data_IF_518465724282
#
_entry.id   IF_518465724282
#
_cell.length_a   1.000
_cell.length_b   1.000
_cell.length_c   1.000
_cell.angle_alpha   90.00
_cell.angle_beta   90.00
_cell.angle_gamma   90.00
#
_symmetry.space_group_name_H-M   'P 1'
#
loop_
_entity.id
_entity.type
_entity.pdbx_description
1 polymer ?
#
# COMPACT_ATOMS: atom_id res chain seq x y z
N UNK A 1 -15.29 24.81 19.44
CA UNK A 1 -13.56 26.07 19.11
C UNK A 1 -13.70 25.78 17.56
N UNK A 2 -13.31 26.38 16.69
CA UNK A 2 -13.05 26.41 16.01
C UNK A 2 -11.81 26.12 15.31
N UNK A 3 -11.03 24.84 14.93
CA UNK A 3 -9.64 24.99 14.59
C UNK A 3 -9.19 24.59 13.70
N UNK A 4 -8.24 25.50 13.41
CA UNK A 4 -7.44 26.05 12.16
C UNK A 4 -6.34 25.97 11.58
N UNK A 5 -6.01 25.19 10.79
CA UNK A 5 -4.74 24.47 10.20
C UNK A 5 -4.33 24.92 8.81
N UNK A 6 -3.55 24.68 8.25
CA UNK A 6 -2.86 24.70 6.91
C UNK A 6 -3.74 23.63 5.77
N UNK A 7 -3.80 22.59 6.41
CA UNK A 7 -3.79 21.37 5.86
C UNK A 7 -4.48 20.28 6.63
N UNK A 8 -6.08 19.97 6.33
CA UNK A 8 -6.87 19.21 6.94
C UNK A 8 -6.42 17.64 6.42
N UNK A 9 -6.30 16.74 7.21
CA UNK A 9 -6.46 15.70 6.86
C UNK A 9 -7.60 14.59 6.92
N UNK A 10 -8.23 13.81 6.13
CA UNK A 10 -9.23 13.09 6.87
C UNK A 10 -8.61 11.41 6.42
N UNK A 11 -8.55 10.70 7.17
CA UNK A 11 -7.83 9.89 7.58
C UNK A 11 -6.50 9.41 8.15
N UNK A 12 -6.29 8.77 9.35
CA UNK A 12 -5.22 8.69 9.70
C UNK A 12 -4.43 6.99 10.09
N UNK A 13 -4.68 6.48 8.81
CA UNK A 13 -4.49 5.46 8.59
C UNK A 13 -2.96 5.05 8.30
N UNK A 14 -1.90 5.36 7.41
CA UNK A 14 -0.67 5.18 7.08
C UNK A 14 -0.19 6.23 6.03
N UNK A 15 -1.30 6.55 5.17
CA UNK A 15 -0.71 7.72 4.00
C UNK A 15 -1.31 8.85 4.65
N UNK A 16 -2.09 8.95 5.46
CA UNK A 16 -2.50 10.19 6.46
C UNK A 16 -1.27 10.75 7.29
N UNK A 17 -0.86 9.83 7.97
CA UNK A 17 0.10 10.50 8.80
C UNK A 17 1.46 10.20 8.15
N UNK A 18 1.93 10.03 7.28
CA UNK A 18 3.03 10.08 6.31
C UNK A 18 3.08 11.46 5.24
N UNK A 19 1.97 11.75 5.35
CA UNK A 19 1.70 13.12 4.44
C UNK A 19 1.63 14.19 5.56
N UNK A 20 1.56 13.89 6.97
CA UNK A 20 1.22 15.30 7.46
C UNK A 20 2.62 15.31 8.54
N UNK A 21 3.55 13.78 8.44
CA UNK A 21 4.90 14.22 8.47
C UNK A 21 5.97 14.80 7.65
N UNK A 22 5.31 14.56 6.37
CA UNK A 22 6.20 15.44 5.11
C UNK A 22 5.75 16.52 4.76
N UNK A 23 4.52 17.41 5.72
CA UNK A 23 4.05 18.71 5.18
C UNK A 23 4.77 19.17 6.09
N UNK A 24 4.32 18.23 7.84
CA UNK A 24 4.91 19.84 8.76
C UNK A 24 6.72 19.68 8.85
N UNK A 25 7.36 18.69 7.89
CA UNK A 25 9.01 19.09 7.85
C UNK A 25 9.01 20.20 6.63
N UNK A 26 7.78 20.98 6.61
CA UNK A 26 8.05 21.86 5.04
C UNK A 26 7.63 23.45 5.88
N UNK A 27 7.26 23.12 7.23
CA UNK A 27 6.52 24.13 7.78
C UNK A 27 4.86 24.32 7.82
N UNK A 28 4.37 23.52 7.15
CA UNK A 28 2.56 22.95 7.26
C UNK A 28 2.21 23.03 8.30
N UNK A 29 1.05 23.89 9.03
CA UNK A 29 0.46 22.92 9.84
C UNK A 29 -0.86 21.90 9.57
N UNK A 30 -1.14 21.12 10.42
CA UNK A 30 -1.81 19.99 9.78
C UNK A 30 -2.78 19.27 11.11
N UNK A 31 -4.25 19.12 10.30
CA UNK A 31 -5.28 18.53 11.10
C UNK A 31 -5.30 17.18 10.92
N UNK A 32 -5.32 16.17 11.60
CA UNK A 32 -5.40 14.90 10.84
C UNK A 32 -6.56 14.26 11.79
N UNK A 33 -7.57 13.95 10.79
CA UNK A 33 -8.97 13.47 11.42
C UNK A 33 -9.06 11.64 11.33
N UNK A 34 -9.52 11.34 12.22
CA UNK A 34 -9.65 9.85 12.19
C UNK A 34 -10.93 9.23 12.57
N UNK A 35 -12.02 8.36 12.42
CA UNK A 35 -13.01 7.56 12.94
C UNK A 35 -12.61 6.96 13.66
N UNK A 36 -11.47 6.46 13.98
CA UNK A 36 -11.14 5.52 14.57
C UNK A 36 -10.55 5.63 16.09
N UNK A 37 -11.30 5.68 17.09
CA UNK A 37 -10.58 6.24 18.57
C UNK A 37 -8.67 5.56 18.66
N UNK A 38 -8.62 6.43 19.55
CA UNK A 38 -6.74 6.09 19.66
C UNK A 38 -6.59 4.97 20.11
N UNK A 39 -6.83 4.60 21.26
CA UNK A 39 -7.35 3.36 21.53
C UNK A 39 -7.26 1.78 20.63
N UNK A 40 -8.03 1.97 19.61
CA UNK A 40 -8.23 0.93 18.88
C UNK A 40 -6.74 1.13 17.71
N UNK A 41 -6.39 2.26 17.30
CA UNK A 41 -5.27 2.65 16.66
C UNK A 41 -3.75 2.52 17.25
N UNK A 42 -3.82 2.60 18.84
CA UNK A 42 -2.65 1.93 19.37
C UNK A 42 -2.39 0.58 19.54
N UNK A 43 -3.45 -0.19 19.59
CA UNK A 43 -3.34 -1.70 19.85
C UNK A 43 -2.26 -2.55 18.78
N UNK A 44 -1.24 -3.23 19.91
CA UNK A 44 -0.01 -3.44 19.94
C UNK A 44 0.18 -5.25 19.71
N UNK A 45 -0.97 -5.22 19.72
CA UNK A 45 -1.29 -7.12 19.03
C UNK A 45 -0.94 -7.19 17.75
N UNK A 46 -0.23 -8.63 17.59
CA UNK A 46 0.17 -8.85 15.95
C UNK A 46 -0.88 -9.35 15.53
N UNK A 47 -1.48 -9.05 14.73
CA UNK A 47 -3.31 -9.62 14.11
C UNK A 47 -2.87 -10.07 12.65
N UNK A 48 -1.76 -10.39 12.33
CA UNK A 48 -0.94 -11.04 10.93
C UNK A 48 -1.29 -10.22 9.83
N UNK A 49 -1.20 -9.18 9.92
CA UNK A 49 -1.26 -7.56 8.84
C UNK A 49 0.32 -7.05 8.74
N UNK A 50 0.89 -6.88 7.76
CA UNK A 50 1.86 -6.54 7.36
C UNK A 50 2.16 -5.86 5.43
N UNK A 51 2.87 -4.72 5.35
CA UNK A 51 3.44 -4.80 4.53
C UNK A 51 4.35 -4.68 3.51
N UNK A 52 4.73 -5.11 2.56
CA UNK A 52 6.01 -4.85 1.42
C UNK A 52 6.34 -3.55 0.93
N UNK A 53 6.88 -2.96 2.02
CA UNK A 53 8.13 -1.56 1.74
C UNK A 53 8.58 -1.77 0.45
N UNK A 54 8.57 -0.94 -0.52
CA UNK A 54 9.64 -0.96 -1.79
C UNK A 54 10.68 -0.22 -1.51
N UNK A 55 11.70 -0.54 -1.97
CA UNK A 55 12.96 0.49 -0.92
C UNK A 55 12.96 2.02 -1.53
N UNK A 56 12.07 2.68 -2.53
CA UNK A 56 11.40 4.12 -2.52
C UNK A 56 10.92 4.63 -1.59
N UNK A 57 9.96 3.40 -0.97
CA UNK A 57 8.77 3.85 0.09
C UNK A 57 9.69 3.51 1.62
N UNK A 58 10.83 2.89 1.68
CA UNK A 58 11.55 2.96 2.91
C UNK A 58 12.28 4.28 3.34
N UNK A 59 13.16 4.68 1.72
CA UNK A 59 13.70 5.95 1.69
C UNK A 59 12.96 7.15 2.12
N UNK A 60 11.55 7.13 1.53
CA UNK A 60 10.30 8.78 1.77
C UNK A 60 10.10 8.63 3.74
N UNK A 61 10.04 7.10 4.40
CA UNK A 61 9.95 7.28 5.67
C UNK A 61 11.23 7.13 6.33
N UNK A 62 12.27 7.34 5.94
CA UNK A 62 13.28 8.03 6.24
C UNK A 62 13.70 9.30 6.21
N UNK A 63 13.16 9.88 5.61
CA UNK A 63 13.06 11.28 5.18
C UNK A 63 12.60 12.01 5.63
N UNK A 64 11.25 11.08 6.18
CA UNK A 64 10.32 11.64 7.70
C UNK A 64 10.47 11.53 8.93
N UNK A 65 11.66 10.93 9.13
CA UNK A 65 11.88 10.35 10.67
C UNK A 65 11.00 9.15 11.00
N UNK A 66 10.92 8.37 10.18
CA UNK A 66 9.70 7.49 11.15
C UNK A 66 10.51 6.34 10.75
N UNK A 67 11.84 5.83 9.51
CA UNK A 67 11.74 4.83 9.56
C UNK A 67 13.05 3.72 11.09
N UNK A 68 13.86 5.00 11.38
CA UNK A 68 14.23 4.18 12.76
C UNK A 68 13.70 3.68 13.92
N UNK A 69 12.42 3.81 13.95
CA UNK A 69 11.26 3.36 14.81
C UNK A 69 10.78 2.25 14.50
N UNK A 70 11.06 1.70 13.12
CA UNK A 70 10.82 0.34 12.16
C UNK A 70 11.30 -0.26 12.01
N UNK A 71 13.30 0.12 11.70
CA UNK A 71 13.93 -0.56 11.13
C UNK A 71 14.30 -1.96 11.65
N UNK A 72 14.48 -1.80 12.81
CA UNK A 72 14.47 -2.94 13.92
C UNK A 72 13.68 -4.72 13.82
N UNK A 73 12.18 -3.64 13.37
CA UNK A 73 10.90 -4.38 12.82
C UNK A 73 11.19 -5.47 11.45
N UNK A 74 11.61 -4.33 10.71
CA UNK A 74 11.41 -4.67 9.21
C UNK A 74 12.82 -5.91 8.77
N UNK A 75 11.67 -6.67 7.71
CA UNK A 75 12.65 -7.87 7.33
C UNK A 75 12.83 -7.42 6.07
N UNK A 76 14.12 -7.38 5.90
CA UNK A 76 14.35 -7.37 4.39
C UNK A 76 14.25 -8.19 2.99
N UNK A 77 13.67 -8.04 2.11
CA UNK A 77 13.26 -8.62 0.60
C UNK A 77 14.47 -8.77 0.09
N UNK A 78 14.84 -10.03 0.27
CA UNK A 78 16.44 -9.96 -0.31
C UNK A 78 16.83 -10.58 -1.79
N UNK A 79 15.01 -11.89 -1.79
CA UNK A 79 14.83 -12.31 -3.68
C UNK A 79 13.69 -12.25 -3.40
N UNK A 80 13.39 -12.40 -4.45
CA UNK A 80 11.96 -12.81 -5.10
C UNK A 80 11.96 -14.11 -6.23
N UNK A 81 10.91 -14.78 -5.45
CA UNK A 81 11.22 -16.11 -6.63
C UNK A 81 9.58 -16.19 -7.04
N UNK A 82 9.23 -16.11 -8.65
CA UNK A 82 7.86 -15.75 -9.49
C UNK A 82 8.09 -17.21 -10.19
N UNK A 83 6.89 -17.88 -9.60
CA UNK A 83 6.82 -19.01 -10.61
C UNK A 83 4.80 -19.59 -10.80
N UNK A 84 4.82 -20.51 -11.87
CA UNK A 84 3.57 -20.86 -11.97
C UNK A 84 3.22 -22.33 -11.24
N UNK A 85 2.02 -22.73 -11.13
CA UNK A 85 2.11 -24.17 -10.83
C UNK A 85 0.44 -24.18 -9.96
N UNK A 86 0.04 -25.36 -9.62
CA UNK A 86 -1.11 -26.24 -9.12
C UNK A 86 -1.06 -26.57 -7.33
N UNK A 87 -1.76 -26.68 -6.81
CA UNK A 87 -1.82 -26.86 -5.72
C UNK A 87 -1.49 -28.16 -5.84
N UNK A 88 -0.34 -28.49 -5.22
CA UNK A 88 0.56 -30.33 -4.76
C UNK A 88 0.95 -30.62 -5.91
N UNK A 89 1.38 -30.30 -6.87
CA UNK A 89 2.14 -30.63 -7.91
C UNK A 89 3.51 -29.61 -7.76
N UNK A 90 3.59 -28.27 -7.46
CA UNK A 90 4.86 -27.78 -6.92
C UNK A 90 5.20 -26.84 -7.69
N UNK A 91 6.21 -25.91 -7.93
CA UNK A 91 6.15 -24.88 -9.01
C UNK A 91 6.69 -25.50 -9.97
N UNK A 92 6.78 -24.95 -11.12
CA UNK A 92 6.79 -25.24 -12.32
C UNK A 92 8.29 -25.02 -12.67
N UNK A 93 9.09 -25.54 -13.56
CA UNK A 93 10.58 -25.99 -13.95
C UNK A 93 11.09 -24.28 -14.25
N UNK A 94 9.89 -23.26 -14.87
CA UNK A 94 10.15 -21.83 -15.31
C UNK A 94 9.78 -21.01 -14.73
N UNK A 95 10.84 -20.30 -13.60
CA UNK A 95 10.62 -19.23 -12.83
C UNK A 95 11.91 -18.21 -13.22
N UNK A 96 10.69 -16.85 -12.80
CA UNK A 96 11.76 -15.54 -12.35
C UNK A 96 12.24 -15.59 -11.13
N UNK A 97 13.44 -15.45 -11.28
CA UNK A 97 13.99 -14.84 -9.85
C UNK A 97 14.84 -13.77 -10.15
N UNK A 98 14.57 -12.88 -9.01
CA UNK A 98 15.11 -11.99 -8.77
C UNK A 98 15.85 -11.66 -7.66
N UNK A 99 17.26 -11.16 -7.72
CA UNK A 99 18.13 -10.96 -6.79
C UNK A 99 18.56 -9.89 -6.07
N UNK A 100 18.58 -8.94 -5.02
CA UNK A 100 18.89 -7.52 -4.34
C UNK A 100 20.29 -7.59 -5.12
N UNK A 101 21.38 -8.25 -4.98
CA UNK A 101 22.52 -8.43 -5.95
C UNK A 101 22.19 -7.56 -7.06
N UNK A 102 21.43 -7.69 -8.09
CA UNK A 102 21.41 -6.75 -9.12
C UNK A 102 21.21 -4.91 -9.08
N UNK A 103 20.60 -5.05 -7.56
CA UNK A 103 20.60 -3.66 -7.37
C UNK A 103 21.89 -3.46 -6.46
N UNK A 104 22.67 -1.57 -7.27
CA UNK A 104 23.59 -1.09 -5.77
C UNK A 104 23.33 -0.44 -4.65
N UNK A 105 22.04 -0.20 -4.67
CA UNK A 105 20.87 0.22 -3.68
C UNK A 105 20.63 -0.38 -2.01
N UNK A 106 20.31 -1.51 -2.90
CA UNK A 106 20.18 -2.77 -1.19
C UNK A 106 19.42 -3.27 -1.31
N UNK A 107 18.60 -3.96 -0.70
CA UNK A 107 17.32 -4.78 -0.54
C UNK A 107 16.27 -4.43 -1.90
N UNK A 108 15.58 -5.25 -1.93
CA UNK A 108 14.35 -4.92 -3.10
C UNK A 108 13.33 -4.24 -2.07
N UNK A 109 13.07 -4.11 -0.80
CA UNK A 109 11.87 -3.99 -0.22
C UNK A 109 12.21 -4.31 1.30
N UNK A 110 11.25 -4.04 1.92
CA UNK A 110 10.65 -4.86 3.45
C UNK A 110 9.81 -4.86 3.77
N UNK A 111 9.73 -5.97 4.55
CA UNK A 111 8.20 -5.89 5.06
C UNK A 111 8.21 -6.08 6.35
N UNK A 112 7.07 -4.92 6.83
CA UNK A 112 6.76 -4.47 8.00
C UNK A 112 5.61 -4.61 8.47
N UNK A 113 5.37 -5.15 9.97
CA UNK A 113 4.10 -5.29 10.60
C UNK A 113 3.43 -4.29 10.91
N UNK A 114 2.31 -4.49 10.32
CA UNK A 114 1.01 -3.32 10.50
C UNK A 114 1.12 -2.18 11.79
N UNK A 115 1.46 -3.66 13.08
CA UNK A 115 1.52 -2.71 14.38
C UNK A 115 2.64 -1.79 14.49
N UNK A 116 4.45 -1.85 14.08
CA UNK A 116 4.82 -1.28 13.69
C UNK A 116 4.76 0.19 13.62
N UNK A 117 4.36 -0.31 12.03
CA UNK A 117 4.18 1.32 11.08
C UNK A 117 3.03 2.03 11.99
N UNK A 118 2.12 1.29 11.70
CA UNK A 118 1.00 2.41 12.60
C UNK A 118 1.79 3.22 13.72
N UNK A 119 2.47 2.42 14.93
CA UNK A 119 3.06 2.70 16.04
C UNK A 119 3.88 3.98 16.01
N UNK A 120 4.56 3.65 15.04
CA UNK A 120 5.74 4.96 14.48
C UNK A 120 5.36 5.92 14.34
N UNK A 121 4.38 5.86 13.25
CA UNK A 121 3.43 6.99 12.78
C UNK A 121 2.87 7.77 13.88
N UNK A 122 2.13 6.97 14.90
CA UNK A 122 1.00 7.46 15.76
C UNK A 122 2.44 8.34 16.56
N UNK A 123 3.40 7.99 17.11
CA UNK A 123 4.23 8.50 17.94
C UNK A 123 4.93 9.81 17.44
N UNK A 124 5.37 9.52 16.46
CA UNK A 124 6.26 10.82 15.44
C UNK A 124 4.94 11.92 15.00
N UNK A 125 3.73 11.52 15.01
CA UNK A 125 2.86 12.40 14.63
C UNK A 125 2.18 13.34 16.37
N UNK A 126 2.52 12.86 17.49
CA UNK A 126 2.68 12.77 18.61
C UNK A 126 3.64 13.97 19.54
N UNK A 127 4.79 13.96 18.45
CA UNK A 127 6.16 14.69 19.34
C UNK A 127 5.71 15.82 18.15
N UNK A 128 5.16 16.02 16.85
CA UNK A 128 5.18 17.01 15.98
C UNK A 128 4.38 18.03 16.68
N UNK A 129 4.73 19.43 17.23
CA UNK A 129 3.73 20.46 17.48
C UNK A 129 2.85 21.08 16.38
N UNK A 130 2.97 21.08 15.31
CA UNK A 130 2.42 21.01 14.03
C UNK A 130 1.37 20.18 13.57
N UNK A 131 1.13 19.36 14.31
CA UNK A 131 0.44 18.44 14.36
C UNK A 131 -0.78 18.19 14.81
N UNK A 132 -2.11 18.47 15.02
CA UNK A 132 -3.16 18.33 15.60
C UNK A 132 -4.10 16.84 15.32
N UNK A 133 -4.05 15.78 16.22
CA UNK A 133 -4.81 14.52 16.23
C UNK A 133 -6.28 14.62 16.86
N UNK A 134 -7.69 14.47 15.53
CA UNK A 134 -8.64 14.45 16.38
C UNK A 134 -9.06 13.11 15.71
N UNK A 135 -8.95 11.62 16.46
CA UNK A 135 -9.14 10.57 17.50
C UNK A 135 -10.67 10.38 17.47
N UNK A 136 -11.31 9.10 16.89
CA UNK A 136 -12.37 8.99 16.84
C UNK A 136 -13.70 9.97 16.54
N UNK A 137 -13.68 10.55 15.53
CA UNK A 137 -14.40 11.51 14.92
C UNK A 137 -14.79 11.43 13.46
N UNK A 138 -16.06 11.15 13.15
CA UNK A 138 -15.76 11.09 11.38
C UNK A 138 -16.53 12.55 10.94
N UNK A 139 -16.16 12.84 9.59
CA UNK A 139 -16.39 14.09 9.07
C UNK A 139 -17.49 13.45 8.71
N UNK A 140 -18.75 14.50 8.69
CA UNK A 140 -20.33 14.19 7.91
C UNK A 140 -20.92 15.03 7.01
N UNK A 141 -19.68 16.19 7.11
CA UNK A 141 -19.70 17.53 5.57
C UNK A 141 -18.67 18.22 5.68
N UNK A 142 -18.40 18.64 4.26
CA UNK A 142 -17.74 19.24 3.99
C UNK A 142 -17.88 20.03 3.31
N UNK A 143 -17.33 21.54 3.08
CA UNK A 143 -17.34 22.81 1.91
C UNK A 143 -15.89 23.36 1.69
N UNK A 144 -15.87 23.83 0.67
CA UNK A 144 -14.47 24.61 -0.08
C UNK A 144 -15.29 26.11 0.16
N UNK A 145 -14.91 27.11 0.45
CA UNK A 145 -14.90 28.23 0.98
C UNK A 145 -14.14 28.89 -0.11
N UNK A 146 -14.26 30.67 -0.60
CA UNK A 146 -13.66 31.25 -1.19
C UNK A 146 -12.10 31.34 -1.00
N UNK A 147 -11.84 31.35 0.24
CA UNK A 147 -10.05 31.34 0.45
C UNK A 147 -9.31 30.15 1.45
N UNK A 148 -10.27 29.14 1.27
CA UNK A 148 -10.40 27.56 2.32
C UNK A 148 -11.19 26.77 1.96
N UNK A 149 -11.26 25.50 3.37
CA UNK A 149 -12.29 24.80 3.25
C UNK A 149 -12.91 24.13 4.92
N UNK A 150 -13.69 24.01 5.31
CA UNK A 150 -14.28 23.89 6.42
C UNK A 150 -14.96 22.28 6.38
N UNK A 151 -14.87 21.76 7.27
CA UNK A 151 -15.48 20.43 7.49
C UNK A 151 -16.14 20.49 8.78
N UNK A 152 -17.12 19.58 8.72
CA UNK A 152 -18.06 19.25 9.83
C UNK A 152 -17.83 18.10 10.56
N UNK A 153 -17.36 17.74 11.69
CA UNK A 153 -17.64 16.77 12.39
C UNK A 153 -18.67 16.03 13.33
N UNK A 154 -19.62 14.84 13.82
CA UNK A 154 -20.19 13.82 13.68
C UNK A 154 -20.71 14.70 15.26
N UNK A 155 -19.71 15.50 16.29
CA UNK A 155 -20.15 16.01 16.86
C UNK A 155 -20.82 17.43 16.98
N UNK A 156 -20.91 17.92 15.33
CA UNK A 156 -21.01 19.39 15.38
C UNK A 156 -19.86 20.48 15.18
N UNK A 157 -19.02 20.13 16.04
CA UNK A 157 -17.49 21.40 15.69
C UNK A 157 -17.16 21.00 14.25
N UNK A 158 -16.61 22.14 13.88
CA UNK A 158 -15.71 22.60 12.50
C UNK A 158 -14.55 22.86 12.67
N UNK A 159 -13.89 21.97 12.01
CA UNK A 159 -12.25 22.30 11.55
C UNK A 159 -12.11 22.82 10.16
N UNK A 160 -11.25 24.11 10.29
CA UNK A 160 -10.73 24.83 9.05
C UNK A 160 -9.73 24.51 8.55
N UNK A 161 -9.13 24.49 7.00
CA UNK A 161 -8.01 25.06 6.44
C UNK A 161 -7.86 25.38 5.30
N UNK A 162 -6.69 25.88 4.60
CA UNK A 162 -6.56 26.23 3.33
C UNK A 162 -6.62 24.88 2.34
N UNK A 163 -6.44 23.68 2.60
CA UNK A 163 -6.47 22.50 1.29
C UNK A 163 -7.25 21.05 2.54
N UNK A 164 -8.40 20.65 1.64
CA UNK A 164 -8.63 19.37 2.50
C UNK A 164 -7.88 18.23 1.87
N UNK A 165 -7.57 17.20 2.42
CA UNK A 165 -6.82 15.51 1.91
C UNK A 165 -7.77 15.17 2.20
N UNK A 166 -8.28 13.90 1.34
CA UNK A 166 -8.88 12.91 1.49
C UNK A 166 -7.61 11.67 1.57
N UNK A 167 -7.62 11.13 2.76
CA UNK A 167 -7.06 9.89 3.07
C UNK A 167 -7.62 8.70 3.43
N UNK A 168 -8.74 8.64 3.52
CA UNK A 168 -9.82 7.96 3.92
C UNK A 168 -10.04 6.56 3.34
N UNK A 169 -9.40 5.99 2.58
CA UNK A 169 -9.30 4.79 1.90
C UNK A 169 -10.54 4.29 0.61
N UNK A 170 -10.53 3.26 0.43
CA UNK A 170 -11.04 2.45 -0.64
C UNK A 170 -12.78 3.50 -0.55
N UNK A 171 -13.34 3.27 0.43
CA UNK A 171 -15.14 4.06 0.53
C UNK A 171 -14.79 5.48 1.24
N UNK A 172 -13.57 5.97 0.57
CA UNK A 172 -13.66 7.83 0.84
C UNK A 172 -14.86 8.35 1.29
N UNK A 173 -15.19 9.09 1.95
CA UNK A 173 -16.50 9.66 2.21
C UNK A 173 -16.09 11.00 1.51
N UNK A 174 -14.97 11.61 1.71
CA UNK A 174 -14.22 12.89 1.10
C UNK A 174 -14.51 13.11 -0.48
N UNK A 175 -13.97 11.62 -1.15
CA UNK A 175 -14.38 11.63 -2.61
C UNK A 175 -16.09 11.60 -2.73
N UNK A 176 -16.71 10.76 -1.91
CA UNK A 176 -17.84 10.99 -2.41
C UNK A 176 -18.48 12.70 -2.11
N UNK A 177 -18.33 13.08 -1.03
CA UNK A 177 -19.11 14.34 -0.56
C UNK A 177 -18.66 15.80 -1.79
N UNK A 178 -17.23 15.33 -2.24
CA UNK A 178 -17.06 16.04 -3.54
C UNK A 178 -17.44 15.77 -4.63
N UNK A 179 -18.22 14.85 -4.79
CA UNK A 179 -19.03 14.55 -6.32
C UNK A 179 -17.97 13.41 -6.90
N UNK A 180 -16.67 13.35 -6.62
CA UNK A 180 -15.81 12.66 -7.44
C UNK A 180 -16.37 10.80 -7.65
N UNK A 181 -16.44 10.76 -8.93
CA UNK A 181 -16.73 9.27 -9.33
C UNK A 181 -15.71 8.62 -9.41
N UNK A 182 -16.11 7.32 -9.06
CA UNK A 182 -14.94 6.28 -9.23
C UNK A 182 -15.72 5.04 -10.46
N UNK A 183 -14.76 4.89 -11.05
CA UNK A 183 -14.50 3.42 -12.07
C UNK A 183 -13.23 2.78 -12.09
N UNK A 184 -14.27 1.22 -12.13
CA UNK A 184 -13.05 0.17 -11.24
C UNK A 184 -14.35 -1.28 -11.64
N UNK A 185 -13.83 -2.20 -11.65
CA UNK A 185 -14.79 -3.73 -11.33
C UNK A 185 -14.18 -4.65 -10.56
N UNK A 186 -14.82 -5.60 -9.91
CA UNK A 186 -14.49 -6.73 -8.96
C UNK A 186 -13.92 -7.97 -9.84
N UNK A 187 -13.04 -8.49 -9.00
CA UNK A 187 -12.47 -9.98 -9.75
C UNK A 187 -13.11 -10.83 -9.46
N UNK A 188 -13.85 -11.17 -9.18
CA UNK A 188 -14.89 -12.34 -8.05
C UNK A 188 -13.98 -13.01 -7.42
N UNK A 189 -12.56 -12.21 -6.84
CA UNK A 189 -11.92 -12.84 -6.15
C UNK A 189 -11.57 -12.10 -4.83
N UNK A 190 -10.99 -13.01 -3.77
CA UNK A 190 -10.86 -12.58 -2.44
C UNK A 190 -9.82 -12.79 -1.74
N UNK A 191 -8.72 -12.30 -1.69
CA UNK A 191 -7.70 -12.58 -0.66
C UNK A 191 -8.43 -12.98 0.93
N UNK A 192 -7.12 -14.09 0.96
CA UNK A 192 -7.36 -14.51 2.63
C UNK A 192 -5.75 -14.28 2.86
N UNK A 193 -5.62 -13.48 4.12
CA UNK A 193 -4.52 -13.02 4.39
C UNK A 193 -4.43 -13.95 5.69
N UNK A 194 -3.78 -13.92 6.38
CA UNK A 194 -2.86 -14.40 7.46
C UNK A 194 -1.18 -14.55 7.49
N UNK A 195 -0.94 -14.86 8.84
CA UNK A 195 0.56 -15.64 9.11
C UNK A 195 1.19 -16.75 9.54
N UNK A 196 1.76 -16.71 9.08
CA UNK A 196 2.05 -18.66 9.44
C UNK A 196 3.42 -18.60 10.25
N UNK A 197 4.44 -19.11 11.08
CA UNK A 197 5.65 -19.78 11.89
C UNK A 197 5.52 -20.71 10.88
N UNK A 198 6.94 -21.18 10.79
CA UNK A 198 7.49 -22.52 9.80
C UNK A 198 8.67 -22.84 10.60
N UNK A 199 9.53 -23.69 10.50
CA UNK A 199 10.39 -24.57 11.40
C UNK A 199 12.18 -24.07 10.83
N UNK A 200 11.94 -24.07 9.11
CA UNK A 200 12.98 -23.58 8.47
C UNK A 200 12.94 -22.10 8.72
N UNK A 201 14.39 -21.46 7.89
CA UNK A 201 14.93 -20.19 7.85
C UNK A 201 13.87 -19.89 6.69
N UNK A 202 13.43 -18.76 5.73
CA UNK A 202 13.21 -17.82 4.38
C UNK A 202 13.84 -17.50 3.82
N UNK A 203 15.04 -17.51 4.80
CA UNK A 203 16.26 -16.77 4.13
C UNK A 203 15.86 -14.86 3.43
N UNK A 204 15.12 -14.26 3.51
CA UNK A 204 14.71 -12.98 3.33
C UNK A 204 14.19 -13.42 1.52
N UNK A 205 13.92 -14.59 1.12
CA UNK A 205 13.11 -14.80 0.00
C UNK A 205 11.51 -14.74 0.02
N UNK A 206 11.08 -13.80 -0.54
CA UNK A 206 9.66 -14.14 -1.41
C UNK A 206 9.38 -14.82 -2.11
N UNK A 207 8.06 -15.26 -1.77
CA UNK A 207 7.58 -16.12 -3.12
C UNK A 207 6.06 -16.08 -3.39
N UNK A 208 6.22 -15.85 -5.02
CA UNK A 208 5.14 -15.53 -5.36
C UNK A 208 5.07 -16.71 -6.39
N UNK A 209 3.15 -17.81 -6.02
CA UNK A 209 2.82 -18.20 -7.05
C UNK A 209 1.40 -18.40 -7.72
N UNK A 210 2.00 -18.09 -8.99
CA UNK A 210 0.52 -18.08 -9.84
C UNK A 210 -0.04 -19.38 -10.05
N UNK A 211 -1.37 -19.26 -9.02
CA UNK A 211 -2.46 -20.21 -9.24
C UNK A 211 -3.51 -20.12 -10.11
N UNK A 212 -4.38 -21.05 -10.98
CA UNK A 212 -5.75 -21.09 -11.48
C UNK A 212 -6.82 -19.96 -10.65
N UNK A 213 -7.06 -20.10 -9.37
CA UNK A 213 -7.86 -18.89 -8.94
C UNK A 213 -7.53 -17.41 -8.69
N UNK A 214 -6.10 -17.32 -8.60
CA UNK A 214 -5.11 -16.63 -8.30
C UNK A 214 -4.03 -16.30 -7.49
N UNK A 215 -3.26 -15.74 -7.26
CA UNK A 215 -1.68 -15.93 -6.87
C UNK A 215 -1.64 -15.82 -5.36
N UNK A 216 -0.48 -16.40 -4.93
CA UNK A 216 -0.45 -17.19 -3.35
C UNK A 216 1.05 -16.26 -3.03
N UNK A 217 1.47 -15.38 -2.14
CA UNK A 217 2.22 -14.86 -2.01
C UNK A 217 2.59 -15.46 -0.51
N UNK A 218 4.09 -15.77 -0.41
CA UNK A 218 4.52 -16.04 0.81
C UNK A 218 5.77 -14.71 0.89
N UNK A 219 5.66 -14.11 2.09
CA UNK A 219 6.37 -13.04 1.99
C UNK A 219 7.24 -12.97 3.99
N UNK A 220 8.41 -13.08 3.73
CA UNK A 220 9.51 -13.35 4.82
C UNK A 220 8.84 -12.16 5.99
N UNK A 221 8.87 -12.55 6.93
CA UNK A 221 8.62 -11.28 8.61
C UNK A 221 9.76 -11.58 9.64
N UNK A 222 10.24 -11.14 10.12
CA UNK A 222 10.80 -11.23 11.08
C UNK A 222 11.01 -12.64 12.02
N UNK A 223 12.13 -12.85 11.93
CA UNK A 223 12.04 -14.63 12.77
C UNK A 223 11.81 -15.75 11.66
N UNK A 224 11.42 -17.44 12.24
CA UNK A 224 10.65 -17.78 11.10
C UNK A 224 9.28 -17.72 11.07
N UNK A 225 8.90 -16.54 10.39
CA UNK A 225 7.46 -16.14 9.91
C UNK A 225 7.40 -15.55 8.68
N UNK A 226 6.42 -16.06 8.13
CA UNK A 226 5.71 -15.52 6.68
C UNK A 226 4.39 -14.59 6.47
N UNK A 227 4.26 -13.89 5.73
CA UNK A 227 3.09 -13.21 5.60
C UNK A 227 2.23 -14.05 4.68
N UNK A 228 0.89 -14.78 4.20
CA UNK A 228 0.57 -15.38 3.10
C UNK A 228 -0.34 -14.28 2.61
N UNK A 229 -0.58 -14.22 1.48
CA UNK A 229 -1.69 -13.21 0.62
C UNK A 229 -2.05 -14.57 -0.29
N UNK A 230 -3.29 -15.13 0.40
CA UNK A 230 -3.89 -16.08 -1.04
C UNK A 230 -5.40 -15.88 -1.69
N UNK A 231 -4.82 -15.45 -3.10
CA UNK A 231 -6.02 -14.90 -3.52
C UNK A 231 -7.18 -16.37 -3.82
N UNK A 232 -8.16 -16.49 -4.19
CA UNK A 232 -9.33 -17.65 -4.22
C UNK A 232 -10.67 -16.56 -4.47
N UNK A 233 -11.02 -17.85 -5.53
CA UNK A 233 -12.41 -17.19 -5.49
C UNK A 233 -13.38 -16.83 -4.89
N UNK A 234 -14.16 -15.94 -4.61
CA UNK A 234 -14.93 -15.34 -3.47
C UNK A 234 -15.75 -16.09 -2.85
N UNK A 235 -16.58 -17.04 -3.51
CA UNK A 235 -17.42 -17.89 -2.68
C UNK A 235 -16.55 -18.79 -1.72
N UNK A 236 -15.30 -19.31 -2.86
CA UNK A 236 -14.60 -20.08 -2.03
C UNK A 236 -13.89 -19.62 -1.06
N UNK A 237 -12.62 -18.62 -1.23
CA UNK A 237 -12.57 -17.97 -0.02
C UNK A 237 -13.49 -18.14 1.25
N UNK A 238 -14.56 -17.60 1.01
CA UNK A 238 -15.42 -17.63 2.37
C UNK A 238 -15.45 -18.95 2.94
N UNK A 239 -15.93 -19.88 2.26
CA UNK A 239 -15.72 -21.07 2.77
C UNK A 239 -14.30 -21.64 3.61
N UNK A 240 -13.23 -21.70 3.13
CA UNK A 240 -11.77 -21.60 3.38
C UNK A 240 -11.63 -20.50 4.47
N UNK A 241 -12.28 -19.56 4.69
CA UNK A 241 -11.64 -18.93 5.78
C UNK A 241 -12.82 -19.26 7.16
N UNK A 242 -13.95 -19.77 6.93
CA UNK A 242 -14.93 -20.47 8.16
C UNK A 242 -14.42 -21.81 8.57
N UNK A 243 -13.41 -22.44 8.29
CA UNK A 243 -12.77 -23.81 8.67
C UNK A 243 -11.79 -23.42 9.93
N UNK A 244 -12.33 -23.99 10.61
CA UNK A 244 -11.05 -24.38 12.03
C UNK A 244 -10.05 -24.86 11.36
N UNK A 245 -9.06 -23.88 12.51
CA UNK A 245 -7.70 -23.70 12.01
C UNK A 245 -6.62 -24.56 11.28
N UNK A 246 -7.38 -25.98 11.72
CA UNK A 246 -6.56 -27.35 11.58
C UNK A 246 -6.81 -27.57 10.18
N UNK A 247 -7.91 -27.33 9.81
CA UNK A 247 -8.54 -28.13 8.48
C UNK A 247 -8.11 -26.46 7.07
N UNK A 248 -7.90 -25.46 7.89
CA UNK A 248 -7.56 -24.12 7.58
C UNK A 248 -6.49 -24.33 6.88
N UNK A 249 -5.00 -25.01 7.83
CA UNK A 249 -3.74 -25.60 7.36
C UNK A 249 -3.76 -26.55 6.57
N UNK A 250 -4.66 -27.45 6.70
CA UNK A 250 -4.69 -29.38 5.72
C UNK A 250 -4.90 -28.52 4.37
N UNK A 251 -5.50 -27.23 4.06
CA UNK A 251 -6.18 -26.75 2.27
C UNK A 251 -4.76 -25.56 2.27
N UNK A 252 -4.40 -25.11 3.01
CA UNK A 252 -3.21 -24.16 2.71
C UNK A 252 -1.53 -25.15 2.02
N UNK A 253 -1.44 -26.28 3.34
CA UNK A 253 -0.45 -26.97 2.94
C UNK A 253 0.16 -26.95 1.51
N UNK A 254 -1.04 -27.93 0.25
CA UNK A 254 -0.53 -28.16 -0.70
C UNK A 254 -0.34 -27.17 -1.48
N UNK A 255 -0.69 -25.64 -1.33
CA UNK A 255 0.11 -24.88 -1.82
C UNK A 255 0.67 -24.06 -1.38
N UNK A 256 1.15 -24.20 -0.48
CA UNK A 256 2.69 -23.54 0.48
C UNK A 256 3.74 -24.74 0.13
N UNK A 257 3.47 -25.68 0.09
CA UNK A 257 4.28 -26.80 0.18
C UNK A 257 5.17 -27.20 1.17
N UNK A 258 6.57 -27.85 0.94
CA UNK A 258 7.27 -28.34 2.38
C UNK A 258 8.69 -28.03 2.35
N UNK A 259 8.66 -26.71 1.67
CA UNK A 259 10.13 -26.23 1.27
C UNK A 259 10.98 -25.71 2.97
N UNK A 260 9.74 -25.03 3.72
CA UNK A 260 10.23 -24.10 4.86
C UNK A 260 9.71 -25.34 6.25
N UNK A 261 9.87 -26.44 6.32
CA UNK A 261 9.24 -27.55 7.03
C UNK A 261 7.55 -27.26 8.06
N UNK A 262 7.47 -27.98 9.13
CA UNK A 262 5.78 -27.62 9.27
C UNK A 262 5.64 -26.12 9.47
N UNK A 263 4.12 -26.15 9.20
CA UNK A 263 4.03 -24.73 9.31
C UNK A 263 2.69 -24.55 10.50
N UNK A 264 2.24 -23.42 10.88
CA UNK A 264 1.13 -23.45 12.24
C UNK A 264 0.72 -21.92 11.74
N UNK A 265 -0.25 -21.56 12.14
CA UNK A 265 -0.90 -20.11 12.22
C UNK A 265 -0.11 -19.27 12.79
N UNK A 266 0.26 -17.72 12.86
CA UNK A 266 0.49 -17.07 13.73
C UNK A 266 -0.37 -15.78 13.61
N UNK A 267 -1.61 -15.59 14.49
CA UNK A 267 -2.44 -14.50 14.17
C UNK A 267 -3.79 -14.67 13.80
N UNK A 268 -4.15 -13.56 13.68
CA UNK A 268 -5.86 -14.11 13.22
C UNK A 268 -6.00 -13.90 11.04
N UNK A 269 -6.81 -14.36 11.19
CA UNK A 269 -7.31 -14.60 9.54
C UNK A 269 -7.96 -13.56 8.95
N UNK A 270 -7.65 -12.96 7.89
CA UNK A 270 -8.42 -11.48 7.47
C UNK A 270 -9.18 -12.20 5.93
N UNK A 271 -9.67 -10.87 5.55
CA UNK A 271 -10.26 -11.62 3.84
C UNK A 271 -10.60 -10.19 3.07
N UNK A 272 -10.14 -10.09 2.07
CA UNK A 272 -10.12 -8.87 1.64
C UNK A 272 -10.80 -8.91 -0.23
N UNK A 273 -11.81 -8.19 -0.30
CA UNK A 273 -12.81 -8.13 -1.56
C UNK A 273 -11.22 -7.52 -2.48
N UNK A 274 -11.03 -8.15 -3.41
CA UNK A 274 -10.11 -7.96 -4.99
C UNK A 274 -11.00 -7.08 -5.81
N UNK A 275 -10.54 -5.74 -5.92
CA UNK A 275 -11.18 -4.93 -7.02
C UNK A 275 -9.84 -4.12 -7.22
N UNK A 276 -10.49 -3.45 -8.51
CA UNK A 276 -10.00 -2.30 -9.19
C UNK A 276 -10.89 -1.34 -8.79
N UNK A 277 -10.34 -0.24 -8.20
CA UNK A 277 -11.62 0.66 -8.80
C UNK A 277 -10.52 2.59 -8.45
N UNK A 278 -10.61 3.67 -9.43
CA UNK A 278 -9.83 4.59 -9.70
C UNK A 278 -10.60 5.98 -9.94
N UNK A 279 -10.40 6.90 -8.92
CA UNK A 279 -11.00 8.24 -9.10
C UNK A 279 -10.76 8.94 -10.52
N UNK A 280 -11.97 9.19 -11.10
CA UNK A 280 -11.85 10.18 -12.14
C UNK A 280 -11.05 11.01 -12.41
N UNK A 281 -11.27 11.64 -10.41
CA UNK A 281 -10.45 12.81 -10.42
C UNK A 281 -9.65 12.51 -9.68
N UNK A 282 -8.20 13.20 -9.41
CA UNK A 282 -8.01 12.83 -7.81
C UNK A 282 -7.44 14.57 -7.09
N UNK A 283 -8.28 15.65 -8.02
CA UNK A 283 -8.69 16.92 -7.07
C UNK A 283 -9.94 17.11 -7.14
N UNK A 284 -10.57 17.97 -6.68
CA UNK A 284 -11.46 18.83 -6.92
C UNK A 284 -10.98 20.62 -6.24
N UNK A 285 -11.85 21.22 -5.88
CA UNK A 285 -12.05 22.74 -5.52
C UNK A 285 -11.56 22.45 -4.12
N UNK A 286 -9.94 22.88 -3.70
CA UNK A 286 -9.01 22.93 -2.59
C UNK A 286 -9.15 21.73 -2.00
N UNK A 287 -9.57 20.59 -2.41
CA UNK A 287 -9.28 19.45 -2.08
C UNK A 287 -8.41 18.03 -3.31
N UNK A 288 -7.58 17.45 -2.52
CA UNK A 288 -6.76 16.16 -3.12
C UNK A 288 -7.21 14.89 -2.40
N UNK A 289 -7.01 13.69 -3.09
CA UNK A 289 -6.86 12.16 -2.48
C UNK A 289 -5.77 11.55 -2.72
N UNK A 290 -5.60 11.12 -1.82
CA UNK A 290 -4.04 10.10 -1.96
C UNK A 290 -4.69 8.39 -1.13
N UNK A 291 -3.48 8.13 -1.76
CA UNK A 291 -3.91 6.44 -1.39
C UNK A 291 -5.09 5.63 -1.83
N UNK A 292 -5.50 5.08 -1.62
CA UNK A 292 -6.69 4.32 -1.60
C UNK A 292 -8.11 4.96 -2.37
N UNK A 293 -8.14 6.35 -0.98
CA UNK A 293 -8.90 7.37 -1.74
C UNK A 293 -9.17 7.69 -3.19
N UNK A 294 -7.92 7.63 -3.73
CA UNK A 294 -7.58 7.73 -4.96
C UNK A 294 -7.87 6.61 -6.22
N UNK A 295 -7.05 5.83 -5.56
CA UNK A 295 -6.75 4.78 -6.16
C UNK A 295 -6.74 3.33 -5.45
N UNK A 296 -7.65 2.13 -5.58
CA UNK A 296 -7.83 0.53 -4.86
C UNK A 296 -7.25 0.04 -5.87
N UNK A 297 -6.22 -0.78 -5.70
CA UNK A 297 -5.44 -1.57 -6.39
C UNK A 297 -5.62 -2.98 -5.79
N UNK A 298 -5.25 -4.29 -7.00
CA UNK A 298 -5.20 -5.31 -6.48
C UNK A 298 -3.77 -5.56 -5.96
N UNK A 299 -4.03 -6.74 -4.97
CA UNK A 299 -2.51 -6.35 -3.74
C UNK A 299 -1.29 -7.18 -4.40
N UNK A 300 -1.30 -7.26 -5.91
CA UNK A 300 -0.24 -7.97 -6.52
C UNK A 300 0.75 -7.84 -6.33
N UNK A 301 1.84 -8.19 -5.67
CA UNK A 301 2.99 -7.75 -5.42
C UNK A 301 2.93 -6.62 -4.14
N UNK A 302 2.50 -6.32 -3.63
CA UNK A 302 2.26 -5.43 -2.25
C UNK A 302 2.28 -3.99 -2.97
N UNK A 303 1.85 -3.87 -3.89
CA UNK A 303 1.88 -2.14 -4.38
C UNK A 303 1.11 -1.19 -3.91
N UNK A 304 -0.19 -1.43 -3.11
CA UNK A 304 -1.04 -0.63 -2.90
C UNK A 304 -0.89 1.06 -1.71
N UNK A 305 0.20 0.84 -0.49
CA UNK A 305 0.37 1.51 0.24
C UNK A 305 1.76 1.98 -0.26
N UNK A 306 2.86 1.47 -1.31
CA UNK A 306 3.71 2.59 -1.91
C UNK A 306 3.21 2.92 -2.85
N UNK A 307 1.82 2.86 -3.69
CA UNK A 307 1.20 4.21 -4.75
C UNK A 307 0.95 5.11 -3.75
N UNK A 308 0.34 4.94 -2.56
CA UNK A 308 -0.23 5.62 -1.63
C UNK A 308 1.12 6.84 -0.98
N UNK A 309 2.29 5.96 -0.57
CA UNK A 309 3.22 6.82 -0.04
C UNK A 309 3.78 7.99 -1.35
N UNK A 310 3.83 7.24 -2.44
CA UNK A 310 4.49 7.85 -4.09
C UNK A 310 3.66 9.06 -3.89
N UNK A 311 1.78 9.05 -3.52
CA UNK A 311 1.19 10.66 -3.93
C UNK A 311 1.86 11.19 -2.38
N UNK A 312 1.57 10.72 -1.36
CA UNK A 312 2.74 11.65 -0.15
C UNK A 312 3.52 12.21 -1.05
N UNK A 313 4.38 11.37 -1.23
CA UNK A 313 5.55 12.42 -1.67
C UNK A 313 5.07 13.40 -3.05
N UNK A 314 5.05 12.92 -3.66
CA UNK A 314 4.20 13.95 -4.80
C UNK A 314 3.35 15.17 -4.38
N UNK A 315 2.55 14.71 -3.48
CA UNK A 315 1.77 15.78 -3.28
C UNK A 315 2.27 16.62 -2.20
N UNK A 316 2.93 16.25 -1.26
CA UNK A 316 4.11 17.29 -0.55
C UNK A 316 5.31 18.21 -1.52
N UNK A 317 6.06 17.57 -2.31
CA UNK A 317 6.51 18.28 -2.85
C UNK A 317 5.59 19.47 -3.79
N UNK A 318 4.90 19.02 -4.73
CA UNK A 318 4.13 20.39 -5.32
C UNK A 318 3.59 21.16 -4.42
N UNK A 319 2.92 20.65 -3.37
CA UNK A 319 2.15 21.89 -2.24
C UNK A 319 3.54 22.88 -2.17
N UNK A 320 4.61 22.67 -1.61
CA UNK A 320 5.96 23.06 -0.79
C UNK A 320 6.62 23.77 -1.89
N UNK A 321 6.24 23.65 -3.02
CA UNK A 321 7.74 24.41 -4.11
C UNK A 321 6.29 25.51 -4.75
N UNK A 322 4.86 25.12 -4.72
CA UNK A 322 3.66 26.38 -4.57
C UNK A 322 4.36 27.50 -3.71
N UNK A 323 4.10 27.21 -2.69
CA UNK A 323 3.97 27.86 -1.51
C UNK A 323 5.34 28.71 -1.36
N UNK A 324 6.51 28.18 -1.64
CA UNK A 324 7.67 28.78 -2.20
C UNK A 324 8.16 29.65 -3.51
N UNK A 325 6.93 29.53 -4.18
CA UNK A 325 6.99 30.32 -5.30
C UNK A 325 5.18 31.40 -5.05
N UNK A 326 5.23 31.45 -3.69
CA UNK A 326 4.08 32.32 -3.46
C UNK A 326 2.71 32.12 -4.29
N UNK A 327 2.72 30.90 -4.53
CA UNK A 327 1.03 30.44 -5.11
C UNK A 327 0.22 29.86 -4.08
N UNK A 328 -1.40 30.29 -4.25
CA UNK A 328 -2.01 29.52 -3.48
C UNK A 328 -1.96 27.98 -3.18
N UNK A 329 -1.38 26.87 -2.51
CA UNK A 329 -1.11 25.77 -2.94
C UNK A 329 -2.31 24.82 -2.38
N UNK A 330 -3.43 25.39 -2.43
CA UNK A 330 -4.90 24.81 -2.67
C UNK A 330 -5.83 25.42 -3.97
N UNK A 331 -4.84 26.27 -4.95
CA UNK A 331 -5.90 26.36 -6.14
C UNK A 331 -5.85 25.51 -7.23
N UNK A 332 -6.27 25.45 -8.72
CA UNK A 332 -6.97 24.62 -8.94
C UNK A 332 -5.24 24.21 -9.63
N UNK A 333 -4.46 25.13 -10.14
CA UNK A 333 -3.60 24.88 -11.28
C UNK A 333 -2.44 24.22 -10.62
N UNK A 334 -2.18 24.10 -9.20
CA UNK A 334 -1.26 23.58 -8.58
C UNK A 334 -1.54 22.18 -7.61
N UNK A 335 -2.97 21.92 -7.67
CA UNK A 335 -4.02 20.57 -7.54
C UNK A 335 -3.45 19.46 -8.77
N UNK A 336 -3.60 20.25 -9.90
CA UNK A 336 -3.81 19.55 -11.58
C UNK A 336 -2.44 19.46 -11.63
N UNK A 337 -1.17 19.37 -11.36
CA UNK A 337 0.37 19.14 -11.01
C UNK A 337 0.21 17.82 -10.21
N UNK A 338 -0.05 18.19 -9.45
CA UNK A 338 -0.16 16.62 -8.61
C UNK A 338 -1.02 15.92 -9.35
N UNK A 339 -2.07 15.50 -10.09
CA UNK A 339 -2.80 15.14 -10.61
C UNK A 339 -2.21 14.66 -11.81
N UNK A 340 -1.43 15.47 -12.49
CA UNK A 340 -1.07 15.13 -13.49
C UNK A 340 0.46 14.16 -13.37
N UNK A 341 0.96 14.40 -12.47
CA UNK A 341 1.99 13.83 -12.16
C UNK A 341 2.08 12.19 -11.59
N UNK A 342 0.64 11.70 -11.13
CA UNK A 342 0.00 11.08 -10.21
C UNK A 342 -0.62 9.86 -10.94
N UNK A 343 -1.23 10.74 -12.51
CA UNK A 343 -2.61 10.28 -13.11
C UNK A 343 -1.76 9.31 -13.47
N UNK A 344 -0.60 9.11 -14.61
CA UNK A 344 0.04 8.36 -15.59
C UNK A 344 0.58 7.40 -14.91
N UNK A 345 0.96 7.50 -13.92
CA UNK A 345 1.84 6.11 -13.06
C UNK A 345 0.86 5.26 -12.54
N UNK A 346 -0.46 6.33 -11.47
CA UNK A 346 -1.27 5.38 -11.40
C UNK A 346 -2.26 3.95 -12.37
N UNK A 347 -2.43 4.73 -13.99
CA UNK A 347 -3.04 4.32 -14.34
C UNK A 347 -1.91 3.29 -15.20
N UNK A 348 -0.55 3.19 -15.48
CA UNK A 348 0.04 2.24 -15.98
C UNK A 348 0.17 1.50 -14.93
N UNK A 349 0.42 1.69 -13.99
CA UNK A 349 0.14 0.28 -12.45
C UNK A 349 -1.48 -0.22 -12.50
N UNK A 350 -2.40 0.07 -12.36
CA UNK A 350 -3.29 -0.63 -12.56
C UNK A 350 -3.95 -1.09 -13.61
N UNK A 351 -3.21 -0.73 -14.85
CA UNK A 351 -2.94 -1.05 -16.39
C UNK A 351 -2.23 -2.68 -16.33
N UNK A 352 -1.10 -2.47 -15.63
CA UNK A 352 -0.01 -3.61 -15.55
C UNK A 352 -0.57 -4.85 -14.47
N UNK A 353 -1.38 -4.41 -13.42
CA UNK A 353 -1.50 -5.43 -12.31
C UNK A 353 -3.13 -6.27 -12.84
N UNK A 354 -3.77 -5.30 -13.46
CA UNK A 354 -5.43 -5.98 -14.08
C UNK A 354 -4.71 -7.32 -15.26
N UNK A 355 -3.87 -6.60 -15.96
CA UNK A 355 -3.51 -7.76 -17.28
C UNK A 355 -2.58 -8.68 -16.60
N UNK A 356 -1.56 -8.54 -15.90
CA UNK A 356 -1.04 -9.11 -14.75
C UNK A 356 -1.77 -10.35 -14.18
N UNK A 357 -3.16 -9.80 -13.27
CA UNK A 357 -4.22 -10.74 -12.59
C UNK A 357 -4.77 -11.40 -13.77
N UNK A 358 -5.55 -11.13 -14.94
CA UNK A 358 -6.57 -11.70 -16.21
C UNK A 358 -5.59 -12.89 -16.74
N UNK A 359 -4.24 -12.60 -17.11
CA UNK A 359 -3.10 -13.47 -17.80
C UNK A 359 -2.83 -14.61 -16.61
N UNK A 360 -2.63 -14.41 -15.58
CA UNK A 360 -2.22 -15.26 -14.46
C UNK A 360 -3.06 -15.75 -13.51
N UNK A 361 -4.13 -15.49 -13.59
CA UNK A 361 -5.27 -15.85 -12.89
C UNK A 361 -6.59 -16.92 -13.46
N UNK A 362 -5.89 -17.76 -14.22
CA UNK A 362 -6.68 -18.52 -15.79
C UNK A 362 -6.03 -19.86 -15.69
N UNK A 363 -6.61 -21.03 -16.30
CA UNK A 363 -6.21 -22.41 -16.73
C UNK A 363 -5.95 -22.99 -18.13
N UNK A 364 -5.93 -21.95 -18.55
CA UNK A 364 -5.93 -22.19 -20.34
C UNK A 364 -4.54 -22.33 -20.78
N UNK A 365 -4.44 -23.70 -21.35
CA UNK A 365 -3.16 -24.49 -21.76
C UNK A 365 -2.25 -23.22 -22.32
N UNK A 366 -2.93 -22.64 -23.47
CA UNK A 366 -2.07 -21.96 -24.36
C UNK A 366 -1.40 -20.86 -23.78
N UNK A 367 -2.24 -19.69 -22.96
CA UNK A 367 -1.85 -19.08 -22.19
C UNK A 367 -0.89 -19.30 -21.21
N UNK A 368 -0.91 -20.54 -20.18
CA UNK A 368 -0.32 -21.20 -19.45
C UNK A 368 1.33 -21.22 -19.95
N UNK A 369 1.35 -22.05 -21.77
CA UNK A 369 2.62 -22.14 -21.87
C UNK A 369 3.12 -21.11 -22.65
N UNK A 370 2.36 -20.38 -22.95
CA UNK A 370 3.18 -18.54 -23.44
C UNK A 370 2.98 -17.70 -22.28
N UNK A 371 2.90 -17.64 -20.89
CA UNK A 371 3.12 -17.52 -19.38
C UNK A 371 4.66 -18.22 -19.03
N UNK A 372 4.96 -19.64 -19.08
CA UNK A 372 6.47 -20.12 -19.09
C UNK A 372 7.05 -19.90 -20.12
N UNK A 373 7.05 -19.67 -21.21
CA UNK A 373 8.35 -19.30 -21.88
C UNK A 373 8.37 -17.42 -21.77
N UNK A 374 7.14 -16.95 -21.43
CA UNK A 374 7.76 -15.55 -21.18
C UNK A 374 8.47 -15.32 -19.75
N UNK A 375 8.14 -16.13 -18.79
CA UNK A 375 8.85 -16.77 -17.74
C UNK A 375 10.33 -16.52 -17.77
N UNK A 376 10.72 -17.72 -18.94
CA UNK A 376 12.20 -17.65 -18.97
C UNK A 376 12.63 -17.19 -19.94
N UNK A 377 11.72 -15.87 -20.48
CA UNK A 377 12.98 -15.48 -21.57
C UNK A 377 12.73 -13.99 -20.69
N UNK A 378 12.60 -13.42 -19.50
CA UNK A 378 12.83 -12.67 -18.95
C UNK A 378 13.85 -13.03 -17.67
N UNK A 379 13.14 -14.04 -17.14
CA UNK A 379 14.41 -14.47 -16.33
C UNK A 379 16.13 -14.74 -17.08
N UNK A 380 16.44 -14.82 -18.61
CA UNK A 380 17.16 -15.34 -19.43
C UNK A 380 18.00 -14.03 -19.28
N UNK A 381 17.26 -12.93 -19.86
CA UNK A 381 17.74 -11.96 -19.81
C UNK A 381 17.79 -10.79 -19.12
N UNK A 382 19.29 -10.05 -18.66
CA UNK A 382 19.96 -9.33 -17.62
C UNK A 382 19.02 -7.80 -17.77
N UNK A 383 19.28 -7.40 -18.97
CA UNK A 383 18.80 -5.86 -18.90
C UNK A 383 16.84 -6.07 -18.47
N UNK A 384 16.34 -7.06 -19.34
CA UNK A 384 14.98 -6.85 -18.77
C UNK A 384 14.71 -6.81 -17.18
N UNK A 385 15.58 -8.33 -16.85
CA UNK A 385 15.68 -8.56 -15.51
C UNK A 385 15.79 -7.47 -14.06
N UNK A 386 16.70 -7.06 -14.78
CA UNK A 386 17.00 -5.77 -13.19
C UNK A 386 15.76 -4.29 -14.01
N UNK A 387 15.12 -3.77 -14.87
CA UNK A 387 13.70 -3.60 -15.30
C UNK A 387 13.12 -3.40 -14.16
N UNK A 388 12.47 -5.35 -14.11
CA UNK A 388 12.02 -5.52 -13.19
C UNK A 388 12.22 -4.89 -11.28
N UNK A 389 13.13 -5.65 -11.55
CA UNK A 389 14.07 -5.51 -9.97
C UNK A 389 13.73 -3.86 -9.60
N UNK A 390 13.95 -3.08 -10.54
CA UNK A 390 13.85 -1.56 -10.15
C UNK A 390 11.89 -1.42 -10.40
N UNK A 391 11.96 -1.92 -11.11
CA UNK A 391 10.26 -1.69 -10.73
C UNK A 391 9.64 -1.79 -9.33
N UNK A 392 9.95 -3.15 -8.90
CA UNK A 392 9.46 -3.64 -7.72
C UNK A 392 9.94 -2.85 -6.36
N UNK A 393 10.95 -2.58 -6.72
CA UNK A 393 11.60 -1.61 -5.29
C UNK A 393 11.27 -0.31 -5.40
N UNK A 394 10.49 0.75 -6.81
CA UNK A 394 9.88 1.67 -6.58
C UNK A 394 11.19 2.48 -7.41
N UNK A 395 12.12 2.13 -8.09
CA UNK A 395 12.91 3.08 -8.28
C UNK A 395 12.82 4.24 -9.74
N UNK A 396 11.38 3.21 -10.47
CA UNK A 396 11.58 3.98 -11.69
C UNK A 396 10.63 5.13 -11.97
N UNK A 397 10.50 5.70 -13.07
CA UNK A 397 9.52 6.97 -13.49
C UNK A 397 10.11 8.11 -12.67
N UNK A 398 9.67 9.04 -12.92
CA UNK A 398 9.97 10.40 -11.91
C UNK A 398 9.61 10.27 -10.95
N UNK A 399 10.58 9.71 -9.76
CA UNK A 399 10.24 9.83 -8.48
C UNK A 399 10.49 11.24 -7.75
N UNK A 400 9.69 11.68 -7.00
CA UNK A 400 9.51 12.85 -6.06
C UNK A 400 11.01 12.76 -5.05
N UNK A 401 11.17 13.72 -4.55
CA UNK A 401 12.49 13.87 -3.93
C UNK A 401 12.38 13.11 -2.88
N UNK A 402 11.32 12.81 -1.69
CA UNK A 402 11.55 12.08 -0.18
C UNK A 402 11.51 10.41 -0.87
N UNK A 403 11.40 10.07 -1.84
CA UNK A 403 11.24 8.81 -2.28
C UNK A 403 12.42 8.58 -3.15
N UNK A 404 13.41 9.53 -3.54
CA UNK A 404 14.89 9.75 -3.73
C UNK A 404 15.80 9.96 -2.41
N UNK A 405 14.97 9.99 -1.00
CA UNK A 405 15.73 9.92 0.22
C UNK A 405 16.29 11.45 0.13
N UNK A 406 15.34 12.51 -0.01
CA UNK A 406 15.77 13.86 -0.32
C UNK A 406 14.76 14.73 0.37
N UNK A 407 15.48 15.67 1.02
CA UNK A 407 14.05 16.54 1.61
C UNK A 407 13.61 17.53 0.54
N UNK A 408 12.44 17.87 0.45
CA UNK A 408 12.06 18.55 -0.40
C UNK A 408 12.48 20.02 -0.24
#
# INVERSE_FOLDING_TARGET
>A
MDMTSDIVIVGGGLNGPALALALTATGHSVTVIDALPIKTRKNAAFDGRSYALALASQRLLKAIGVWEAVEDHAQPMLEIKVTDGHAGAGPSPFFMHFDHAELEDGPMGYMVEDRHLRRAFMDAMAADPNITQINGKTVVAQEALQAGVSVTLDDGSKVTGKLLVGCDGRKSGTAARAGIKRTGWDYGQTALVCAIEHEMSHDGIAHQFFMPPGPLAILPLTGNRSSIVWSERTEMAHRINAMEPKTYMQVLRPRFGDFLGQIKLAGDRFTYPLNLTVANSFVADRLALVGDAAHGMHPIAGQGLNAGLRDVAALAEVLTLAERRGEDMASQLVLERYQQWRRFDTATLALATDAFNRLFSNDNPLLRLGRDIGMGVVGSLPGLRRGFVREAAGLTGDLPKLMQGRAI
#
